data_IF_947779491054
#
_entry.id   IF_947779491054
#
_cell.length_a   1.000
_cell.length_b   1.000
_cell.length_c   1.000
_cell.angle_alpha   90.00
_cell.angle_beta   90.00
_cell.angle_gamma   90.00
#
_symmetry.space_group_name_H-M   'P 1'
#
loop_
_entity.id
_entity.type
_entity.pdbx_description
1 polymer ?
#
# COMPACT_ATOMS: atom_id res chain seq x y z
N UNK A 1 2.15 17.25 4.43
CA UNK A 1 1.90 15.90 3.76
C UNK A 1 2.62 14.96 4.88
N UNK A 2 2.42 13.80 5.31
CA UNK A 2 2.96 12.81 6.43
C UNK A 2 3.35 11.62 6.26
N UNK A 3 2.95 11.54 5.10
CA UNK A 3 3.26 9.88 4.27
C UNK A 3 3.04 9.61 3.02
N UNK A 4 4.09 9.34 2.15
CA UNK A 4 4.35 10.03 0.74
C UNK A 4 4.12 8.31 -0.16
N UNK A 5 3.36 8.14 -1.22
CA UNK A 5 3.14 6.98 -1.58
C UNK A 5 3.76 7.01 -3.01
N UNK A 6 4.71 6.31 -3.26
CA UNK A 6 5.10 5.74 -4.81
C UNK A 6 5.19 5.06 -5.37
N UNK A 7 4.73 4.90 -6.49
CA UNK A 7 4.81 3.54 -7.56
C UNK A 7 5.70 3.25 -8.55
N UNK A 8 6.35 2.63 -8.92
CA UNK A 8 6.90 2.04 -10.10
C UNK A 8 7.48 0.76 -10.46
N UNK A 9 7.61 0.50 -11.68
CA UNK A 9 7.96 -0.77 -12.17
C UNK A 9 9.30 -1.27 -12.96
N UNK A 10 9.35 -2.85 -13.25
CA UNK A 10 10.78 -2.79 -13.00
C UNK A 10 11.78 -2.64 -12.88
N UNK A 11 12.76 -1.96 -13.10
CA UNK A 11 13.93 -1.50 -12.22
C UNK A 11 13.14 -0.42 -10.78
N UNK A 12 12.79 -0.37 -10.02
CA UNK A 12 11.33 0.42 -9.75
C UNK A 12 12.34 1.20 -7.95
N UNK A 13 13.15 2.21 -8.80
CA UNK A 13 14.17 2.76 -7.88
C UNK A 13 13.13 3.94 -6.70
N UNK A 14 12.07 4.51 -7.66
CA UNK A 14 11.60 5.63 -7.15
C UNK A 14 11.19 5.68 -6.04
N UNK A 15 10.62 4.83 -5.01
CA UNK A 15 10.01 4.47 -3.90
C UNK A 15 11.72 4.48 -2.78
N UNK A 16 12.59 4.02 -3.16
CA UNK A 16 13.91 4.29 -2.23
C UNK A 16 14.51 5.48 -2.38
N UNK A 17 14.70 5.88 -3.73
CA UNK A 17 15.22 7.26 -3.93
C UNK A 17 14.58 8.14 -2.72
N UNK A 18 13.29 8.03 -3.08
CA UNK A 18 12.09 9.44 -2.23
C UNK A 18 12.53 8.99 -1.25
N UNK A 19 12.77 8.01 -0.36
CA UNK A 19 12.92 7.53 0.62
C UNK A 19 14.45 7.93 1.53
N UNK A 20 15.63 8.29 0.57
CA UNK A 20 17.09 8.84 1.05
C UNK A 20 16.80 10.06 1.21
N UNK A 21 15.81 10.62 0.60
CA UNK A 21 15.73 12.30 1.04
C UNK A 21 15.02 12.82 1.90
N UNK A 22 14.12 11.87 2.02
CA UNK A 22 13.08 12.23 3.24
C UNK A 22 13.22 11.33 4.55
N UNK A 23 12.63 12.09 5.84
CA UNK A 23 12.37 11.77 6.79
C UNK A 23 11.42 11.07 7.39
N UNK A 24 10.05 11.59 6.09
CA UNK A 24 8.92 10.66 6.22
C UNK A 24 8.72 9.27 5.64
N UNK A 25 7.78 8.76 6.48
CA UNK A 25 7.56 7.12 5.58
C UNK A 25 7.24 7.54 4.56
N UNK A 26 7.98 6.35 3.28
CA UNK A 26 7.64 5.91 2.09
C UNK A 26 6.66 4.50 2.13
N UNK A 27 5.86 4.86 1.50
CA UNK A 27 4.93 3.22 0.72
C UNK A 27 5.12 3.04 -0.52
N UNK A 28 6.02 2.23 -0.81
CA UNK A 28 6.22 1.18 -1.99
C UNK A 28 5.43 0.16 -2.66
N UNK A 29 5.05 0.87 -3.67
CA UNK A 29 3.77 0.22 -4.74
C UNK A 29 4.57 -0.50 -6.10
N UNK A 30 5.05 -2.07 -5.81
CA UNK A 30 5.01 -2.60 -6.90
C UNK A 30 4.56 -2.78 -8.37
N UNK A 31 4.72 -1.95 -9.20
CA UNK A 31 3.93 -1.77 -10.46
C UNK A 31 4.24 -3.03 -11.31
N UNK A 32 3.18 -3.80 -11.46
CA UNK A 32 2.77 -4.92 -12.74
C UNK A 32 3.56 -5.09 -13.43
N UNK A 33 4.86 -5.65 -13.90
CA UNK A 33 6.54 -5.77 -14.92
C UNK A 33 5.35 -6.47 -16.18
N UNK A 34 5.54 -5.92 -17.42
CA UNK A 34 5.30 -7.12 -18.85
C UNK A 34 6.22 -9.19 -18.56
N UNK A 35 7.17 -8.54 -18.25
CA UNK A 35 8.06 -10.01 -17.96
C UNK A 35 8.28 -10.66 -17.24
N UNK A 36 7.60 -9.66 -15.70
CA UNK A 36 8.18 -10.99 -14.59
C UNK A 36 6.97 -10.66 -13.71
N UNK A 37 6.16 -10.10 -14.22
CA UNK A 37 4.61 -10.04 -13.44
C UNK A 37 4.99 -8.94 -11.99
N UNK A 38 5.63 -8.23 -12.19
CA UNK A 38 6.13 -7.38 -11.12
C UNK A 38 7.03 -8.28 -10.02
N UNK A 39 7.39 -9.07 -10.43
CA UNK A 39 8.65 -9.48 -9.28
C UNK A 39 9.92 -8.89 -8.95
N UNK A 40 10.22 -8.55 -10.31
CA UNK A 40 11.32 -7.34 -10.39
C UNK A 40 10.81 -5.75 -9.98
N UNK A 41 9.80 -5.21 -9.79
CA UNK A 41 9.59 -4.59 -9.18
C UNK A 41 9.53 -4.74 -7.84
N UNK A 42 9.06 -5.79 -7.31
CA UNK A 42 8.89 -6.50 -5.85
C UNK A 42 10.58 -6.22 -5.18
N UNK A 43 11.01 -7.01 -5.65
CA UNK A 43 12.53 -7.04 -4.94
C UNK A 43 13.76 -5.36 -5.29
N UNK A 44 12.73 -5.00 -6.26
CA UNK A 44 13.58 -3.06 -6.78
C UNK A 44 13.21 -2.60 -5.20
N UNK A 45 12.17 -2.71 -5.02
CA UNK A 45 11.23 -2.04 -3.63
C UNK A 45 11.95 -2.58 -2.07
N UNK A 46 11.42 -3.69 -2.24
CA UNK A 46 11.07 -4.20 -0.90
C UNK A 46 12.49 -4.78 -0.40
N UNK A 47 13.55 -4.74 -0.80
CA UNK A 47 14.62 -5.67 -0.37
C UNK A 47 15.90 -4.00 -0.20
N UNK A 48 15.37 -3.15 0.50
CA UNK A 48 15.96 -1.83 0.98
C UNK A 48 17.20 -2.48 2.04
N UNK A 49 18.29 -1.69 1.59
CA UNK A 49 19.69 -2.29 2.54
C UNK A 49 18.97 -1.60 4.12
N UNK A 50 19.61 -1.79 4.87
CA UNK A 50 19.58 -1.52 6.53
C UNK A 50 19.85 0.29 6.33
N UNK A 51 18.77 1.21 7.04
CA UNK A 51 19.49 2.26 7.04
C UNK A 51 17.85 3.24 6.48
N UNK A 52 17.48 2.97 5.30
CA UNK A 52 16.73 3.60 4.55
C UNK A 52 15.49 2.35 4.17
N UNK A 53 14.06 3.07 5.37
CA UNK A 53 13.14 2.12 5.11
C UNK A 53 12.20 2.42 3.98
N UNK A 54 11.47 1.35 3.35
CA UNK A 54 10.71 1.74 2.68
C UNK A 54 9.30 0.41 3.01
N UNK A 55 8.16 0.92 3.35
CA UNK A 55 6.96 0.05 3.37
C UNK A 55 6.44 -0.37 1.90
N UNK A 56 6.66 -1.62 1.67
CA UNK A 56 6.27 -2.33 0.76
C UNK A 56 4.71 -3.01 0.51
N UNK A 57 4.38 -3.04 -0.49
CA UNK A 57 2.65 -3.22 -0.54
C UNK A 57 2.65 -4.38 -1.28
N UNK A 58 1.74 -5.16 -2.18
CA UNK A 58 1.34 -6.18 -3.05
C UNK A 58 1.85 -5.22 -4.48
N UNK A 59 1.79 -6.05 -5.56
CA UNK A 59 1.78 -5.98 -6.52
C UNK A 59 0.84 -5.55 -7.50
N UNK A 60 0.62 -4.33 -8.24
CA UNK A 60 -0.52 -3.52 -8.71
C UNK A 60 -1.69 -3.21 -7.83
N UNK A 61 -2.63 -3.03 -8.62
CA UNK A 61 -4.17 -2.33 -7.78
C UNK A 61 -4.14 -2.39 -6.59
N UNK A 62 -4.34 -4.01 -5.95
CA UNK A 62 -4.24 -4.32 -4.69
C UNK A 62 -3.53 -2.99 -3.76
N UNK A 63 -1.98 -3.10 -4.16
CA UNK A 63 -0.97 -2.81 -3.29
C UNK A 63 -1.27 -1.27 -3.59
N UNK A 64 -1.66 -0.61 -4.44
CA UNK A 64 -2.32 0.65 -4.63
C UNK A 64 -2.98 1.14 -3.63
N UNK A 65 -4.22 0.29 -3.87
CA UNK A 65 -4.95 0.23 -2.93
C UNK A 65 -5.26 0.39 -1.66
N UNK A 66 -4.16 -1.01 -1.43
CA UNK A 66 -3.58 -0.73 0.72
C UNK A 66 -3.16 0.23 0.72
N UNK A 67 -1.92 0.77 -0.01
CA UNK A 67 -1.17 2.15 0.44
C UNK A 67 -1.45 2.81 1.08
N UNK A 68 -2.60 3.28 0.12
CA UNK A 68 -3.77 4.45 0.39
C UNK A 68 -4.49 4.20 1.75
N UNK A 69 -5.21 2.89 2.09
CA UNK A 69 -5.47 2.75 3.11
C UNK A 69 -4.44 2.66 4.39
N UNK A 70 -3.24 1.92 3.89
CA UNK A 70 -2.31 2.08 5.43
C UNK A 70 -1.92 3.41 5.71
N UNK A 71 -1.73 4.76 4.50
CA UNK A 71 -1.81 5.93 4.89
C UNK A 71 -2.55 6.52 5.57
N UNK A 72 -3.66 6.09 5.30
CA UNK A 72 -5.20 6.85 6.16
C UNK A 72 -4.63 5.85 7.62
N UNK A 73 -4.54 4.89 8.17
CA UNK A 73 -4.11 4.15 9.33
C UNK A 73 -3.01 4.66 10.12
N UNK A 74 -2.19 5.19 9.44
CA UNK A 74 -1.10 5.99 9.64
C UNK A 74 -1.29 7.83 10.30
N UNK A 75 -2.48 8.32 9.30
CA UNK A 75 -2.94 9.29 9.98
C UNK A 75 -3.64 9.21 10.88
N UNK A 76 -4.51 8.35 11.25
CA UNK A 76 -5.73 8.14 12.09
C UNK A 76 -5.12 7.80 13.36
N UNK A 77 -3.96 7.34 13.52
CA UNK A 77 -3.48 7.04 15.08
C UNK A 77 -3.76 8.99 15.72
N UNK A 78 -3.57 9.88 14.94
CA UNK A 78 -4.04 11.21 15.61
C UNK A 78 -4.75 11.85 15.49
N UNK A 79 -5.84 11.21 14.34
CA UNK A 79 -6.98 11.87 13.98
C UNK A 79 -8.26 11.13 13.85
N UNK A 80 -8.90 11.37 15.51
CA UNK A 80 -10.26 10.35 15.65
C UNK A 80 -11.30 10.22 14.84
N UNK A 81 -10.88 11.07 13.70
CA UNK A 81 -12.71 11.10 12.51
C UNK A 81 -12.00 10.36 11.90
N UNK A 82 -10.86 10.06 11.70
CA UNK A 82 -10.56 9.39 10.19
C UNK A 82 -10.38 7.66 11.08
N UNK A 83 -10.23 7.89 12.38
CA UNK A 83 -9.82 6.26 12.44
C UNK A 83 -11.45 6.26 12.75
N UNK A 84 -12.58 6.30 12.99
CA UNK A 84 -13.82 5.95 12.45
C UNK A 84 -14.47 5.97 11.49
N UNK A 85 -13.83 6.40 10.25
CA UNK A 85 -14.07 6.05 8.50
C UNK A 85 -13.70 5.05 8.55
N UNK A 86 -12.33 4.49 9.22
CA UNK A 86 -11.84 2.95 8.58
C UNK A 86 -12.39 1.87 9.27
N UNK A 87 -12.80 2.29 10.90
CA UNK A 87 -13.44 1.41 11.54
C UNK A 87 -14.95 0.60 10.74
N UNK A 88 -15.35 1.84 9.96
CA UNK A 88 -16.81 1.88 9.63
C UNK A 88 -16.73 1.11 8.05
N UNK A 89 -15.37 1.96 7.27
CA UNK A 89 -15.21 0.69 6.53
C UNK A 89 -14.55 -0.57 5.99
N UNK A 90 -14.35 -0.87 7.45
CA UNK A 90 -13.87 -2.16 7.77
C UNK A 90 -15.19 -2.91 7.51
N UNK A 91 -16.20 -2.31 8.71
CA UNK A 91 -17.31 -3.18 9.17
C UNK A 91 -18.26 -3.57 8.27
N UNK A 92 -18.46 -2.11 7.16
CA UNK A 92 -18.81 -2.24 5.71
C UNK A 92 -18.74 -3.69 4.68
N UNK A 93 -17.02 -3.96 4.96
CA UNK A 93 -16.12 -5.01 3.96
C UNK A 93 -16.87 -6.15 4.48
N UNK A 94 -16.90 -5.97 6.14
CA UNK A 94 -17.05 -7.33 6.74
C UNK A 94 -18.65 -7.86 6.08
N UNK A 95 -19.74 -7.00 6.45
CA UNK A 95 -21.10 -7.07 6.10
C UNK A 95 -21.54 -7.37 4.93
N UNK A 96 -20.80 -6.74 3.67
CA UNK A 96 -21.01 -7.36 2.36
C UNK A 96 -20.50 -8.74 1.87
N UNK A 97 -19.69 -9.47 2.73
CA UNK A 97 -19.19 -11.01 2.63
C UNK A 97 -20.38 -11.47 3.20
N UNK A 98 -20.48 -11.24 4.51
CA UNK A 98 -21.70 -12.15 5.55
C UNK A 98 -23.19 -12.17 5.09
N UNK A 99 -23.37 -11.02 3.99
CA UNK A 99 -24.95 -10.82 3.25
C UNK A 99 -24.64 -11.45 1.74
N UNK A 100 -24.01 -11.94 1.26
CA UNK A 100 -23.58 -12.50 0.38
C UNK A 100 -22.95 -13.89 0.33
N UNK A 101 -23.32 -14.72 1.52
CA UNK A 101 -22.85 -15.99 1.53
C UNK A 101 -22.52 -16.99 0.83
N UNK A 102 -23.58 -17.16 -0.40
CA UNK A 102 -23.22 -18.06 -1.46
C UNK A 102 -22.60 -17.91 -2.64
N UNK A 103 -21.39 -17.89 -3.06
CA UNK A 103 -20.92 -17.10 -4.38
C UNK A 103 -21.68 -17.56 -5.70
N UNK A 104 -23.08 -18.14 -5.59
CA UNK A 104 -23.71 -18.23 -6.64
C UNK A 104 -24.62 -17.39 -7.15
N UNK A 105 -24.47 -16.91 -6.02
CA UNK A 105 -25.59 -15.49 -5.99
C UNK A 105 -25.39 -14.49 -6.54
N UNK A 106 -23.95 -13.89 -7.11
CA UNK A 106 -23.45 -12.91 -7.57
C UNK A 106 -23.55 -13.13 -8.60
#
# INVERSE_FOLDING_TARGET
YAVIIAGAGGAAHLPGMVAAHTRLPVLGVPVQSKALSGLDSLYSIVQMPKGIAVGTLAIGVAGAFNAGLLACQILAVTDPALAAKIDQFRHDQTQAVLDNPDPRDQ
#
